data_IF_980141144977
#
_entry.id   IF_980141144977
#
_cell.length_a   1.000
_cell.length_b   1.000
_cell.length_c   1.000
_cell.angle_alpha   90.00
_cell.angle_beta   90.00
_cell.angle_gamma   90.00
#
_symmetry.space_group_name_H-M   'P 1'
#
loop_
_entity.id
_entity.type
_entity.pdbx_description
1 polymer ?
#
# COMPACT_ATOMS: atom_id res chain seq x y z
N UNK A 1 0.48 -22.57 -0.02
CA UNK A 1 -0.26 -22.03 1.30
C UNK A 1 -1.44 -21.06 1.14
N UNK A 2 -2.51 -22.08 1.32
CA UNK A 2 -3.72 -20.76 0.54
C UNK A 2 -4.12 -20.27 2.21
N UNK A 3 -4.07 -19.32 2.69
CA UNK A 3 -4.83 -18.59 3.62
C UNK A 3 -6.37 -18.76 3.56
N UNK A 4 -7.10 -19.11 4.55
CA UNK A 4 -8.45 -19.21 3.97
C UNK A 4 -9.16 -17.97 3.88
N UNK A 5 -10.25 -17.48 2.79
CA UNK A 5 -11.23 -16.47 2.70
C UNK A 5 -11.13 -15.57 3.83
N UNK A 6 -11.61 -16.70 5.28
CA UNK A 6 -12.18 -15.42 6.19
C UNK A 6 -10.83 -15.13 7.44
N UNK A 7 -9.54 -15.50 6.90
CA UNK A 7 -8.25 -15.11 8.10
C UNK A 7 -8.13 -13.91 7.27
N UNK A 8 -8.14 -13.32 5.58
CA UNK A 8 -8.27 -11.99 5.17
C UNK A 8 -9.48 -11.16 5.37
N UNK A 9 -10.13 -11.08 5.65
CA UNK A 9 -11.42 -10.53 6.14
C UNK A 9 -10.93 -9.83 7.43
N UNK A 10 -10.69 -11.10 8.17
CA UNK A 10 -10.24 -10.84 9.65
C UNK A 10 -9.30 -9.87 9.69
N UNK A 11 -8.40 -9.75 8.85
CA UNK A 11 -6.86 -9.23 8.73
C UNK A 11 -6.88 -7.42 8.20
N UNK A 12 -7.98 -7.48 7.42
CA UNK A 12 -8.38 -6.03 6.92
C UNK A 12 -9.02 -5.24 7.88
N UNK A 13 -9.79 -6.49 9.07
CA UNK A 13 -10.67 -6.06 10.28
C UNK A 13 -9.49 -5.08 11.13
N UNK A 14 -8.75 -6.53 11.72
CA UNK A 14 -7.42 -6.26 12.43
C UNK A 14 -6.58 -4.82 12.06
N UNK A 15 -6.24 -4.66 10.63
CA UNK A 15 -5.50 -3.64 10.05
C UNK A 15 -6.78 -2.16 10.71
N UNK A 16 -8.04 -2.09 10.42
CA UNK A 16 -8.75 -0.93 10.80
C UNK A 16 -8.56 -0.85 12.26
N UNK A 17 -8.72 -1.73 12.99
CA UNK A 17 -9.27 -1.63 14.38
C UNK A 17 -7.46 -1.73 15.29
N UNK A 18 -6.45 -1.44 14.77
CA UNK A 18 -5.39 -1.30 15.28
C UNK A 18 -4.88 0.50 15.47
N UNK A 19 -5.63 0.89 13.85
CA UNK A 19 -5.42 2.14 14.02
C UNK A 19 -6.86 3.23 14.89
N UNK A 20 -8.06 2.00 14.91
CA UNK A 20 -8.86 2.86 16.00
C UNK A 20 -8.92 2.81 16.93
N UNK A 21 -8.45 2.06 17.60
CA UNK A 21 -8.99 1.24 19.52
C UNK A 21 -8.13 2.74 20.07
N UNK A 22 -7.60 3.10 19.70
CA UNK A 22 -6.60 4.49 20.99
C UNK A 22 -7.02 5.44 20.31
N UNK A 23 -7.89 5.48 19.28
CA UNK A 23 -8.04 7.19 18.99
C UNK A 23 -9.56 7.72 18.55
N UNK A 24 -10.74 6.35 18.41
CA UNK A 24 -11.51 6.24 18.10
C UNK A 24 -12.65 5.55 18.20
N UNK A 25 -13.89 5.83 18.23
CA UNK A 25 -14.94 4.45 19.01
C UNK A 25 -15.28 3.41 17.96
N UNK A 26 -16.42 2.57 17.66
CA UNK A 26 -16.96 1.71 16.84
C UNK A 26 -18.07 2.81 16.15
N UNK A 27 -18.33 3.70 16.96
CA UNK A 27 -19.95 4.37 16.67
C UNK A 27 -19.75 5.17 16.03
N UNK A 28 -18.30 6.14 16.37
CA UNK A 28 -17.67 7.70 15.54
C UNK A 28 -17.58 6.92 13.77
N UNK A 29 -17.03 5.69 14.10
CA UNK A 29 -16.77 4.95 12.14
C UNK A 29 -17.49 4.44 11.77
N UNK A 30 -18.84 3.91 12.43
CA UNK A 30 -19.78 3.99 11.92
C UNK A 30 -20.99 4.64 11.64
N UNK A 31 -20.93 5.96 12.11
CA UNK A 31 -21.70 7.46 11.87
C UNK A 31 -20.60 8.05 10.44
N UNK A 32 -19.66 7.84 10.57
CA UNK A 32 -18.58 7.90 8.92
C UNK A 32 -18.90 7.28 8.00
N UNK A 33 -19.01 6.18 7.95
CA UNK A 33 -19.51 5.09 7.08
C UNK A 33 -21.15 5.10 6.76
N UNK A 34 -21.77 5.73 7.44
CA UNK A 34 -23.16 5.58 7.21
C UNK A 34 -23.86 4.36 7.48
N UNK A 35 -23.33 3.63 8.39
CA UNK A 35 -23.30 2.04 9.02
C UNK A 35 -24.02 2.15 10.29
N UNK A 36 -24.76 0.77 10.79
CA UNK A 36 -25.14 0.14 12.68
C UNK A 36 -23.41 0.25 12.44
N UNK A 37 -23.67 0.58 14.19
CA UNK A 37 -22.13 0.47 15.18
C UNK A 37 -22.25 -1.49 14.96
N UNK A 38 -23.27 -2.29 15.15
CA UNK A 38 -23.58 -3.81 15.03
C UNK A 38 -22.43 -4.58 13.86
N UNK A 39 -23.28 -3.84 12.47
CA UNK A 39 -22.70 -3.72 11.26
C UNK A 39 -21.06 -3.49 10.95
N UNK A 40 -20.93 -2.16 11.48
CA UNK A 40 -19.25 -2.20 11.52
C UNK A 40 -18.82 -2.91 12.45
N UNK A 41 -18.72 -3.20 13.89
CA UNK A 41 -18.24 -4.20 14.56
C UNK A 41 -18.41 -5.66 14.26
N UNK A 42 -19.68 -5.94 13.24
CA UNK A 42 -19.14 -7.14 12.41
C UNK A 42 -18.19 -7.44 11.34
N UNK A 43 -17.96 -6.43 10.57
CA UNK A 43 -16.49 -5.60 9.33
C UNK A 43 -15.09 -5.82 10.29
N UNK A 44 -15.08 -5.24 11.38
CA UNK A 44 -14.13 -5.25 11.92
C UNK A 44 -13.28 -6.41 12.58
N UNK A 45 -14.63 -7.12 13.03
CA UNK A 45 -13.71 -8.56 13.68
C UNK A 45 -13.98 -9.50 12.53
N UNK A 46 -14.08 -9.20 11.58
CA UNK A 46 -14.02 -10.35 9.87
C UNK A 46 -15.10 -11.14 9.87
N UNK A 47 -16.01 -10.93 10.67
CA UNK A 47 -17.31 -11.72 10.48
C UNK A 47 -17.94 -11.77 9.46
N UNK A 48 -18.04 -10.35 8.69
CA UNK A 48 -18.35 -9.69 7.16
C UNK A 48 -17.02 -9.22 6.48
N UNK A 49 -16.76 -9.39 4.93
CA UNK A 49 -16.22 -8.42 4.20
C UNK A 49 -16.42 -7.02 4.43
N UNK A 50 -15.44 -6.56 4.98
CA UNK A 50 -15.34 -4.87 4.94
C UNK A 50 -15.73 -4.14 3.27
N UNK A 51 -16.91 -3.55 3.48
CA UNK A 51 -17.19 -2.63 2.29
C UNK A 51 -16.10 -2.04 2.19
N UNK A 52 -15.94 -1.39 0.45
CA UNK A 52 -14.85 -0.80 -0.21
C UNK A 52 -15.38 1.01 0.75
N UNK A 53 -16.53 1.05 0.98
CA UNK A 53 -16.89 2.24 1.18
C UNK A 53 -16.68 2.28 3.07
N UNK A 54 -16.78 1.78 4.00
CA UNK A 54 -16.20 1.65 5.16
C UNK A 54 -14.49 1.53 5.20
N UNK A 55 -14.05 1.02 4.65
CA UNK A 55 -12.43 1.00 3.85
C UNK A 55 -12.04 2.35 3.70
N UNK A 56 -12.78 3.18 2.93
CA UNK A 56 -12.34 4.40 2.43
C UNK A 56 -12.67 5.39 4.20
N UNK A 57 -13.21 5.11 3.84
CA UNK A 57 -13.70 5.93 5.25
C UNK A 57 -12.92 5.87 6.48
N UNK A 58 -12.66 5.01 6.75
CA UNK A 58 -11.30 4.55 7.22
C UNK A 58 -9.98 5.20 7.07
N UNK A 59 -9.75 5.04 5.99
CA UNK A 59 -8.38 5.86 5.76
C UNK A 59 -8.23 7.12 5.54
N UNK A 60 -9.60 8.05 5.05
CA UNK A 60 -9.87 9.67 5.43
C UNK A 60 -9.62 9.32 6.61
N UNK A 61 -10.59 8.92 7.51
CA UNK A 61 -10.79 10.00 8.88
C UNK A 61 -9.52 9.08 9.63
N UNK A 62 -8.98 8.52 9.81
CA UNK A 62 -7.51 8.07 10.56
C UNK A 62 -6.26 9.04 9.78
N UNK A 63 -6.31 9.13 8.53
CA UNK A 63 -5.20 10.11 7.99
C UNK A 63 -3.65 9.62 7.77
N UNK A 64 -3.50 8.27 8.39
CA UNK A 64 -2.03 7.94 8.77
C UNK A 64 -1.54 7.27 7.19
N UNK A 65 -0.33 8.11 6.64
CA UNK A 65 -0.07 7.71 5.56
C UNK A 65 0.51 6.38 5.56
N UNK A 66 0.64 5.12 6.55
CA UNK A 66 0.62 3.71 6.47
C UNK A 66 -0.33 2.78 6.32
N UNK A 67 -1.85 3.33 6.47
CA UNK A 67 -2.94 2.61 6.59
C UNK A 67 -3.11 2.24 5.31
N UNK A 68 -2.93 2.68 4.19
CA UNK A 68 -3.43 2.29 3.07
C UNK A 68 -2.85 1.41 2.23
N UNK A 69 -1.14 1.11 2.79
CA UNK A 69 -0.35 0.40 2.62
C UNK A 69 -0.54 -1.15 2.93
N UNK A 70 -0.94 -0.99 4.20
CA UNK A 70 -1.39 -2.32 5.10
C UNK A 70 -2.38 -2.60 4.86
N UNK A 71 -3.65 -1.92 4.29
CA UNK A 71 -5.17 -1.94 3.98
C UNK A 71 -5.02 -2.78 2.36
N UNK A 72 -4.18 -2.51 1.59
CA UNK A 72 -3.66 -2.83 0.30
C UNK A 72 -3.30 -4.19 0.58
N UNK A 73 -2.25 -4.60 1.52
CA UNK A 73 -1.74 -5.24 1.63
C UNK A 73 -2.76 -7.23 2.41
N UNK A 74 -3.77 -6.20 3.03
CA UNK A 74 -4.29 -7.51 4.16
C UNK A 74 -5.48 -7.57 2.84
N UNK A 75 -5.89 -6.42 1.79
CA UNK A 75 -6.71 -7.17 1.14
C UNK A 75 -6.69 -8.18 -0.23
N UNK A 76 -5.19 -7.58 -0.79
CA UNK A 76 -4.56 -8.71 -1.39
C UNK A 76 -3.55 -9.35 -1.39
N UNK A 77 -2.93 -9.56 -0.31
CA UNK A 77 -2.24 -10.43 0.46
C UNK A 77 -0.35 -10.41 -0.29
N UNK A 78 -0.77 -8.97 -1.45
CA UNK A 78 0.87 -8.88 -2.17
C UNK A 78 1.08 -7.35 -2.13
N UNK A 79 2.33 -7.08 -1.83
CA UNK A 79 2.85 -5.55 -2.18
C UNK A 79 3.39 -5.21 -0.50
N UNK A 80 4.26 -4.38 -0.50
CA UNK A 80 4.98 -3.47 1.00
C UNK A 80 3.93 -3.81 2.18
N UNK A 81 4.12 -4.16 3.00
CA UNK A 81 3.89 -4.56 4.19
C UNK A 81 4.54 -3.19 5.64
N UNK A 82 4.12 -2.97 6.47
CA UNK A 82 4.73 -1.93 7.52
C UNK A 82 5.41 -2.39 8.71
N UNK A 83 6.56 -1.93 8.32
CA UNK A 83 7.77 -2.54 8.49
C UNK A 83 8.05 -2.39 10.20
N UNK A 84 7.64 -3.39 11.15
CA UNK A 84 7.66 -3.10 12.65
C UNK A 84 8.91 -4.17 13.25
N UNK A 85 9.82 -4.84 12.22
CA UNK A 85 11.09 -5.72 13.28
C UNK A 85 11.77 -4.96 13.99
N UNK A 86 12.25 -6.00 14.85
CA UNK A 86 13.62 -5.29 15.74
C UNK A 86 14.88 -4.35 14.72
N UNK A 87 15.15 -4.57 13.44
CA UNK A 87 16.13 -4.23 12.65
C UNK A 87 15.85 -3.00 12.17
N UNK A 88 14.20 -2.28 12.31
CA UNK A 88 13.36 -1.01 11.56
C UNK A 88 13.74 -0.20 12.46
N UNK A 89 14.05 0.85 11.75
CA UNK A 89 14.33 2.60 12.08
C UNK A 89 13.73 3.34 11.13
N UNK A 90 12.43 3.77 11.72
CA UNK A 90 11.56 4.68 10.72
C UNK A 90 11.76 6.03 10.68
N UNK A 91 13.09 6.73 11.54
CA UNK A 91 13.31 7.98 11.42
C UNK A 91 13.44 8.48 9.92
N UNK A 92 13.04 9.48 9.54
CA UNK A 92 13.53 10.21 7.76
C UNK A 92 14.74 9.43 7.44
N UNK A 93 15.19 9.77 8.21
CA UNK A 93 17.54 9.72 7.91
C UNK A 93 17.62 8.37 7.45
N UNK A 94 17.21 7.14 8.49
CA UNK A 94 17.11 5.93 8.18
C UNK A 94 16.55 5.14 7.21
N UNK A 95 15.06 5.40 6.69
CA UNK A 95 14.63 5.13 5.75
C UNK A 95 14.98 5.56 4.60
N UNK A 96 15.37 7.09 4.40
CA UNK A 96 16.38 7.75 3.22
C UNK A 96 17.29 7.18 2.74
N UNK A 97 18.51 6.69 3.68
CA UNK A 97 19.37 5.91 3.46
C UNK A 97 19.21 4.07 3.10
N UNK A 98 17.92 4.08 3.35
CA UNK A 98 17.66 2.21 2.91
C UNK A 98 16.66 2.67 1.68
N UNK A 99 16.51 3.61 1.55
CA UNK A 99 15.27 3.67 0.16
C UNK A 99 16.94 3.84 -1.03
N UNK A 100 17.92 4.76 -0.90
CA UNK A 100 18.69 5.47 -1.81
C UNK A 100 19.89 3.37 -1.85
N UNK A 101 20.20 2.78 -0.63
CA UNK A 101 20.54 1.43 -1.01
C UNK A 101 19.41 0.65 -1.74
N UNK A 102 17.99 0.14 -1.35
CA UNK A 102 17.26 -0.66 -2.25
C UNK A 102 17.37 0.16 -4.28
N UNK A 103 17.43 1.22 -4.12
CA UNK A 103 16.82 2.06 -5.35
C UNK A 103 18.52 1.34 -5.60
N UNK A 104 19.68 1.59 -5.50
CA UNK A 104 20.79 1.28 -6.23
C UNK A 104 20.88 -0.24 -6.37
N UNK A 105 21.03 -1.11 -5.28
CA UNK A 105 21.02 -2.66 -5.57
C UNK A 105 19.77 -3.21 -6.77
N UNK A 106 18.49 -2.62 -6.88
CA UNK A 106 17.92 -2.37 -7.87
C UNK A 106 17.62 -1.93 -9.31
N UNK A 107 18.89 -0.96 -9.31
CA UNK A 107 19.42 -0.21 -10.83
C UNK A 107 20.57 -1.32 -11.31
N UNK A 108 21.28 -1.91 -10.06
CA UNK A 108 22.60 -2.66 -10.28
C UNK A 108 21.97 -3.73 -11.07
N UNK A 109 20.87 -4.41 -10.57
CA UNK A 109 20.38 -5.85 -11.17
C UNK A 109 20.06 -5.69 -12.17
N UNK A 110 19.04 -4.42 -12.72
CA UNK A 110 18.40 -3.91 -13.80
C UNK A 110 19.56 -4.06 -15.03
N UNK A 111 20.78 -3.55 -14.53
CA UNK A 111 22.16 -3.01 -15.55
C UNK A 111 22.35 -4.22 -15.81
N UNK A 112 22.91 -5.51 -15.08
CA UNK A 112 23.72 -6.61 -15.40
C UNK A 112 22.47 -7.36 -15.80
N UNK A 113 21.39 -7.48 -15.85
CA UNK A 113 20.06 -8.20 -16.28
C UNK A 113 19.90 -8.35 -17.98
N UNK A 114 20.22 -8.50 -18.85
CA UNK A 114 20.02 -8.34 -20.36
C UNK A 114 19.14 -9.45 -20.40
N UNK A 115 17.18 -8.40 -20.92
CA UNK A 115 16.37 -8.73 -20.58
C UNK A 115 15.75 -8.22 -22.54
N UNK A 116 16.54 -8.33 -22.95
CA UNK A 116 16.89 -7.96 -24.66
C UNK A 116 16.16 -9.49 -24.91
N UNK A 117 16.47 -10.26 -24.22
CA UNK A 117 15.60 -11.23 -25.22
C UNK A 117 13.74 -11.58 -24.65
N UNK A 118 13.07 -12.41 -25.77
CA UNK A 118 12.27 -13.21 -24.97
C UNK A 118 12.32 -13.82 -23.66
N UNK A 119 11.83 -13.62 -22.69
CA UNK A 119 11.63 -14.28 -21.46
C UNK A 119 11.88 -16.09 -21.49
N UNK A 120 10.30 -16.33 -22.68
CA UNK A 120 10.96 -17.73 -22.88
C UNK A 120 12.07 -18.32 -23.67
N UNK A 121 13.14 -17.64 -24.18
CA UNK A 121 14.53 -17.88 -24.41
C UNK A 121 15.31 -17.71 -23.47
N UNK A 122 15.49 -17.34 -22.56
CA UNK A 122 16.43 -17.34 -21.39
C UNK A 122 16.55 -18.80 -20.78
N UNK A 123 18.31 -18.57 -20.72
CA UNK A 123 18.99 -20.07 -20.01
C UNK A 123 18.38 -20.02 -18.36
N UNK A 124 19.00 -21.04 -18.20
CA UNK A 124 18.80 -20.98 -16.75
C UNK A 124 19.47 -19.78 -15.48
N UNK A 125 20.54 -19.86 -15.81
CA UNK A 125 21.17 -18.58 -15.47
C UNK A 125 20.64 -17.43 -15.42
N UNK A 126 20.48 -16.67 -16.78
CA UNK A 126 19.69 -16.04 -17.30
C UNK A 126 18.42 -15.44 -16.45
N UNK A 127 17.41 -16.76 -16.50
CA UNK A 127 16.52 -16.96 -15.84
C UNK A 127 16.38 -16.17 -14.15
N UNK A 128 17.06 -17.03 -13.41
CA UNK A 128 17.70 -16.91 -12.03
C UNK A 128 17.76 -15.69 -11.70
N UNK A 129 19.02 -15.09 -12.65
CA UNK A 129 18.82 -13.15 -12.32
C UNK A 129 17.81 -12.59 -12.30
N UNK A 130 17.14 -12.93 -13.93
CA UNK A 130 15.39 -11.83 -13.91
C UNK A 130 14.85 -12.57 -12.39
N UNK A 131 14.36 -13.46 -11.81
CA UNK A 131 14.20 -13.87 -10.34
C UNK A 131 14.60 -13.28 -9.37
N UNK A 132 15.93 -12.70 -9.55
CA UNK A 132 16.52 -12.00 -8.76
C UNK A 132 16.18 -10.91 -8.92
N UNK A 133 16.75 -10.06 -10.07
CA UNK A 133 16.31 -8.64 -10.68
C UNK A 133 14.09 -8.17 -9.92
N UNK A 134 13.67 -8.98 -10.05
CA UNK A 134 11.96 -8.96 -9.45
C UNK A 134 12.02 -8.58 -8.11
N UNK A 135 12.84 -9.44 -7.16
CA UNK A 135 13.02 -9.47 -5.77
C UNK A 135 13.31 -8.31 -5.56
N UNK A 136 14.69 -7.85 -5.76
CA UNK A 136 15.37 -6.19 -6.00
C UNK A 136 14.32 -4.87 -6.22
N UNK A 137 13.54 -5.34 -7.07
CA UNK A 137 12.49 -4.49 -7.59
C UNK A 137 11.53 -4.13 -6.38
N UNK A 138 11.25 -5.20 -5.72
CA UNK A 138 9.96 -5.70 -4.59
C UNK A 138 10.90 -4.59 -3.57
N UNK A 139 11.81 -4.96 -3.38
CA UNK A 139 12.59 -4.44 -1.77
C UNK A 139 12.82 -2.83 -2.13
N UNK A 140 12.73 -2.26 -3.60
CA UNK A 140 13.08 -0.59 -3.85
C UNK A 140 11.66 -0.26 -4.03
N UNK A 141 10.60 -1.00 -4.22
CA UNK A 141 9.26 -0.71 -3.72
C UNK A 141 8.68 -0.64 -2.32
N UNK A 142 9.09 -1.20 -1.63
CA UNK A 142 8.95 -1.52 -0.26
C UNK A 142 9.51 -0.10 0.65
N UNK A 143 10.57 0.32 0.03
CA UNK A 143 11.61 1.50 1.10
C UNK A 143 10.96 2.54 -0.15
N UNK A 144 10.57 2.98 -0.94
CA UNK A 144 9.89 3.99 -1.81
C UNK A 144 8.78 4.04 -0.70
N UNK A 145 8.02 3.13 -1.06
CA UNK A 145 6.36 3.33 -0.21
C UNK A 145 6.63 3.92 1.44
N UNK A 146 8.10 3.52 2.04
CA UNK A 146 7.92 3.55 3.68
C UNK A 146 8.48 4.67 3.59
N UNK A 147 9.49 5.67 2.49
CA UNK A 147 9.85 6.63 2.53
C UNK A 147 8.87 8.22 1.91
N UNK A 148 7.74 7.18 1.10
CA UNK A 148 6.69 8.25 1.38
C UNK A 148 6.06 8.69 2.31
N UNK A 149 5.59 7.69 2.82
CA UNK A 149 4.44 7.59 4.19
C UNK A 149 5.42 8.23 5.38
N UNK A 150 6.51 7.77 4.94
CA UNK A 150 7.68 8.72 6.65
C UNK A 150 7.26 10.03 6.31
N UNK A 151 7.64 10.73 5.08
CA UNK A 151 7.67 12.15 4.50
C UNK A 151 6.61 12.45 4.66
N UNK A 152 4.97 11.87 4.39
CA UNK A 152 3.90 12.91 4.56
C UNK A 152 3.21 12.42 6.17
N UNK A 153 4.14 11.67 6.93
CA UNK A 153 3.84 12.07 8.42
C UNK A 153 4.49 12.99 8.61
N UNK A 154 5.77 13.54 8.56
CA UNK A 154 6.56 14.43 9.12
C UNK A 154 5.64 16.05 8.45
N UNK A 155 5.66 15.72 7.40
CA UNK A 155 5.30 16.78 6.51
C UNK A 155 3.93 17.55 7.43
N UNK A 156 2.88 16.54 7.67
CA UNK A 156 1.63 16.47 8.02
C UNK A 156 0.42 16.47 6.29
N UNK A 157 1.42 15.76 5.48
CA UNK A 157 0.72 15.65 4.41
C UNK A 157 -0.20 15.00 3.84
N UNK A 158 -1.45 14.99 3.72
CA UNK A 158 -1.80 13.57 2.97
C UNK A 158 -1.84 13.10 1.86
N UNK A 159 -1.52 11.68 2.61
CA UNK A 159 -0.99 10.79 1.12
C UNK A 159 -1.66 10.53 -0.09
N UNK A 160 -2.69 10.39 0.36
CA UNK A 160 -4.45 10.53 -1.14
C UNK A 160 -4.10 11.70 -1.64
N UNK A 161 -4.03 12.90 -1.56
CA UNK A 161 -3.59 14.27 -2.68
C UNK A 161 -2.24 13.61 -3.14
N UNK A 162 -0.89 13.33 -2.37
CA UNK A 162 0.35 12.69 -3.58
C UNK A 162 -0.16 11.52 -4.49
N UNK A 163 -1.00 10.71 -4.00
CA UNK A 163 -1.21 10.07 -5.19
C UNK A 163 -2.37 10.71 -6.20
N UNK A 164 -3.34 11.51 -5.95
CA UNK A 164 -4.52 11.85 -6.83
C UNK A 164 -3.56 13.16 -7.78
N UNK A 165 -2.39 13.75 -6.92
CA UNK A 165 -1.96 14.68 -8.00
C UNK A 165 -0.45 14.02 -8.82
N UNK A 166 -0.30 12.85 -8.53
CA UNK A 166 0.65 11.78 -9.55
C UNK A 166 -0.24 10.93 -10.46
N UNK A 167 -1.64 11.01 -10.08
CA UNK A 167 -2.67 10.92 -11.67
C UNK A 167 -2.93 11.46 -12.57
N UNK A 168 -2.72 12.89 -12.06
CA UNK A 168 -3.43 13.97 -12.94
C UNK A 168 -1.89 14.17 -13.54
N UNK A 169 -0.82 13.84 -13.17
CA UNK A 169 0.55 13.86 -13.80
C UNK A 169 0.67 12.86 -15.02
N UNK A 170 0.44 11.82 -14.50
CA UNK A 170 0.27 10.68 -15.52
C UNK A 170 -0.62 10.78 -16.69
N UNK A 171 -1.76 11.41 -16.28
CA UNK A 171 -3.14 11.62 -17.39
C UNK A 171 -2.19 12.85 -18.45
N UNK A 172 -1.86 13.69 -17.52
CA UNK A 172 -1.44 14.66 -18.47
C UNK A 172 -0.20 14.39 -19.57
N UNK A 173 0.36 13.09 -18.97
CA UNK A 173 1.68 12.52 -19.91
C UNK A 173 1.03 11.51 -20.87
N UNK A 174 -0.32 11.39 -20.87
CA UNK A 174 -0.71 10.42 -21.79
C UNK A 174 -0.05 8.94 -21.63
N UNK A 175 0.01 8.54 -20.07
CA UNK A 175 0.48 7.02 -19.57
C UNK A 175 -0.95 6.60 -18.85
N UNK A 176 -1.64 7.17 -18.41
CA UNK A 176 -3.60 6.57 -18.65
C UNK A 176 -4.10 7.29 -19.59
N UNK A 177 -5.64 6.12 -19.72
CA UNK A 177 -6.38 6.97 -20.72
C UNK A 177 -7.70 7.46 -19.80
N UNK A 178 -8.51 8.00 -20.52
CA UNK A 178 -9.42 8.87 -19.91
C UNK A 178 -10.52 8.16 -19.00
N UNK A 179 -10.89 7.33 -18.75
CA UNK A 179 -11.08 5.82 -18.21
C UNK A 179 -10.35 5.70 -17.24
N UNK A 180 -9.36 5.72 -17.49
CA UNK A 180 -8.81 4.85 -16.31
C UNK A 180 -8.13 6.13 -15.36
N UNK A 181 -8.52 7.02 -15.34
CA UNK A 181 -8.38 8.45 -14.45
C UNK A 181 -9.46 8.82 -13.77
N UNK A 182 -10.30 8.51 -14.34
CA UNK A 182 -11.76 8.53 -13.58
C UNK A 182 -12.11 7.76 -12.56
N UNK A 183 -11.64 6.54 -13.00
CA UNK A 183 -11.48 5.49 -12.02
C UNK A 183 -10.72 5.58 -10.68
N UNK A 184 -9.52 6.29 -11.05
CA UNK A 184 -8.86 6.27 -9.97
C UNK A 184 -8.76 7.55 -9.27
N UNK A 185 -9.17 8.98 -9.26
CA UNK A 185 -9.73 9.55 -8.68
C UNK A 185 -10.77 9.40 -7.77
N UNK A 186 -10.39 9.64 -6.73
CA UNK A 186 -11.63 9.79 -5.56
C UNK A 186 -12.27 10.90 -5.58
N UNK A 187 -13.42 10.98 -5.74
CA UNK A 187 -14.06 11.80 -5.96
C UNK A 187 -14.05 12.71 -4.78
N UNK A 188 -14.37 13.70 -4.13
CA UNK A 188 -14.43 14.61 -3.12
C UNK A 188 -15.74 14.44 -2.99
N UNK A 189 -16.52 13.69 -2.14
CA UNK A 189 -18.06 13.59 -1.29
C UNK A 189 -18.11 14.98 -0.86
N UNK A 190 -18.71 16.20 -1.51
CA UNK A 190 -19.02 17.32 -0.70
C UNK A 190 -20.12 17.00 0.33
#
# INVERSE_FOLDING_TARGET
MKMEYSDRNKRVGDVVKSYRKDRFTQTELALESSMSRSGYADQENGKVLMSNHVGRAAVRMFGDPFMPVEMAQALTGVGPVFLDGENVDLHRSSVKEKTLKELRDALDHLEENCLAKPLSNLNELERTAAERTIMELAEAKTALTHMISVLCKELNHDVTKVWQDHYQHLFSQKYISKEKFRLVRVEAVN
#
